data_IF_565610783689
#
_entry.id   IF_565610783689
#
_cell.length_a   1.000
_cell.length_b   1.000
_cell.length_c   1.000
_cell.angle_alpha   90.00
_cell.angle_beta   90.00
_cell.angle_gamma   90.00
#
_symmetry.space_group_name_H-M   'P 1'
#
loop_
_entity.id
_entity.type
_entity.pdbx_description
1 polymer ?
#
# COMPACT_ATOMS: atom_id res chain seq x y z
N UNK A 1 0.32 8.19 19.22
CA UNK A 1 0.96 6.88 19.22
C UNK A 1 1.71 5.99 19.36
N UNK A 2 1.51 4.97 20.32
CA UNK A 2 2.98 4.04 20.71
C UNK A 2 4.12 4.73 20.07
N UNK A 3 5.37 5.28 20.22
CA UNK A 3 6.53 5.37 19.28
C UNK A 3 7.04 3.92 18.90
N UNK A 4 6.66 2.81 18.89
CA UNK A 4 6.89 1.95 18.56
C UNK A 4 6.80 2.01 16.49
N UNK A 5 8.32 1.91 16.61
CA UNK A 5 8.44 1.47 14.84
C UNK A 5 8.61 0.08 14.36
N UNK A 6 8.36 -0.95 15.34
CA UNK A 6 9.14 -2.26 15.12
C UNK A 6 7.75 -3.00 15.27
N UNK A 7 8.11 -4.15 14.89
CA UNK A 7 7.45 -5.25 15.47
C UNK A 7 7.38 -5.98 16.71
N UNK A 8 8.26 -5.80 17.28
CA UNK A 8 8.94 -6.24 18.68
C UNK A 8 7.63 -5.35 19.92
N UNK A 9 7.49 -3.69 19.29
CA UNK A 9 6.93 -3.02 20.08
C UNK A 9 5.27 -2.79 20.01
N UNK A 10 4.62 -3.70 19.14
CA UNK A 10 3.42 -4.27 18.87
C UNK A 10 3.13 -4.99 20.32
N UNK A 11 4.33 -6.08 20.48
CA UNK A 11 4.06 -7.66 21.70
C UNK A 11 4.72 -6.93 23.07
N UNK A 12 5.23 -6.00 23.21
CA UNK A 12 6.39 -6.19 23.88
C UNK A 12 6.29 -4.96 24.80
N UNK A 13 5.76 -4.16 25.56
CA UNK A 13 6.77 -2.83 26.33
C UNK A 13 8.12 -2.49 26.05
N UNK A 14 8.05 -0.85 25.99
CA UNK A 14 9.28 -0.53 25.81
C UNK A 14 10.02 -1.12 26.85
N UNK A 15 9.38 -1.58 28.33
CA UNK A 15 10.82 -1.86 29.57
C UNK A 15 10.70 -3.76 29.28
N UNK A 16 10.03 -4.18 29.23
CA UNK A 16 10.39 -5.52 28.32
C UNK A 16 11.74 -5.77 27.35
N UNK A 17 11.05 -4.89 26.06
CA UNK A 17 12.44 -4.43 25.16
C UNK A 17 14.08 -4.36 25.48
N UNK A 18 13.68 -3.35 26.52
CA UNK A 18 15.18 -3.12 27.71
C UNK A 18 16.03 -4.41 28.17
N UNK A 19 14.68 -4.78 28.84
CA UNK A 19 15.30 -5.94 30.30
C UNK A 19 15.77 -7.23 28.89
N UNK A 20 15.59 -7.39 27.93
CA UNK A 20 15.62 -8.07 26.92
C UNK A 20 16.89 -8.30 26.45
N UNK A 21 17.39 -7.10 26.42
CA UNK A 21 18.91 -6.68 25.83
C UNK A 21 19.70 -7.41 26.69
N UNK A 22 19.41 -7.75 27.83
CA UNK A 22 20.64 -8.34 29.23
C UNK A 22 20.25 -9.34 29.46
N UNK A 23 18.87 -9.82 29.60
CA UNK A 23 18.11 -10.97 30.14
C UNK A 23 17.96 -11.93 28.79
N UNK A 24 17.78 -11.41 27.78
CA UNK A 24 17.26 -12.70 26.55
C UNK A 24 15.50 -12.45 26.68
N UNK A 25 15.06 -12.89 25.68
CA UNK A 25 13.39 -12.79 26.02
C UNK A 25 12.24 -13.75 26.40
N UNK A 26 13.34 -14.70 26.88
CA UNK A 26 12.75 -15.65 27.97
C UNK A 26 11.86 -15.35 29.48
N UNK A 27 12.09 -14.18 29.46
CA UNK A 27 11.36 -13.89 30.44
C UNK A 27 11.21 -12.05 30.15
N UNK A 28 10.17 -11.96 30.57
CA UNK A 28 9.28 -10.47 30.08
C UNK A 28 8.37 -10.15 30.98
N UNK A 29 9.02 -9.66 31.93
CA UNK A 29 8.41 -8.92 33.19
C UNK A 29 7.28 -7.65 33.34
N UNK A 30 7.02 -7.02 32.37
CA UNK A 30 5.31 -6.57 31.89
C UNK A 30 4.45 -7.25 31.27
N UNK A 31 4.85 -8.33 30.47
CA UNK A 31 3.87 -8.84 29.50
C UNK A 31 3.50 -10.18 30.38
N UNK A 32 3.98 -10.38 31.40
CA UNK A 32 3.75 -11.09 32.58
C UNK A 32 2.89 -10.65 33.91
N UNK A 33 3.35 -9.42 33.99
CA UNK A 33 2.91 -8.50 35.49
C UNK A 33 2.14 -7.75 35.11
N UNK A 34 1.92 -7.05 34.24
CA UNK A 34 0.70 -5.93 33.73
C UNK A 34 0.32 -6.67 32.70
N UNK A 35 0.78 -6.70 31.29
CA UNK A 35 -0.51 -7.28 30.33
C UNK A 35 -1.06 -8.21 30.40
N UNK A 36 -0.69 -9.18 31.58
CA UNK A 36 -1.13 -10.59 31.90
C UNK A 36 -1.02 -11.38 30.47
N UNK A 37 -0.19 -11.72 29.65
CA UNK A 37 0.18 -12.51 28.18
C UNK A 37 -0.49 -11.21 27.14
N UNK A 38 -0.90 -10.56 27.49
CA UNK A 38 -1.96 -9.59 25.78
C UNK A 38 -0.89 -9.14 25.18
N UNK A 39 -0.61 -8.90 23.99
CA UNK A 39 0.56 -7.79 23.17
C UNK A 39 0.27 -6.29 24.03
N UNK A 40 1.14 -5.95 23.38
CA UNK A 40 1.01 -4.15 24.34
C UNK A 40 0.62 -3.04 23.87
N UNK A 41 0.08 -3.67 22.98
CA UNK A 41 -0.63 -2.77 21.78
C UNK A 41 -2.56 -2.73 22.06
N UNK A 42 -2.95 -4.16 21.93
CA UNK A 42 -3.73 -4.43 22.24
C UNK A 42 -4.41 -4.20 23.93
N UNK A 43 -3.49 -4.24 24.58
CA UNK A 43 -3.57 -4.36 25.92
C UNK A 43 -3.62 -2.09 26.04
N UNK A 44 -2.99 -1.56 25.96
CA UNK A 44 -3.10 -0.11 25.60
C UNK A 44 -4.32 0.41 25.35
N UNK A 45 -4.79 -0.23 24.15
CA UNK A 45 -6.12 -0.07 23.87
C UNK A 45 -6.78 0.08 24.89
N UNK A 46 -7.40 -1.19 25.50
CA UNK A 46 -8.18 -1.22 26.67
C UNK A 46 -7.64 -0.68 27.61
N UNK A 47 -6.42 -0.09 27.93
CA UNK A 47 -6.53 0.90 28.85
C UNK A 47 -7.16 2.26 28.97
N UNK A 48 -6.90 2.67 27.31
CA UNK A 48 -7.71 3.97 27.10
C UNK A 48 -9.56 3.88 26.98
N UNK A 49 -9.57 3.11 26.77
CA UNK A 49 -11.00 2.52 26.70
C UNK A 49 -11.15 2.66 27.78
N UNK A 50 -10.89 2.01 28.85
CA UNK A 50 -11.51 1.69 30.16
C UNK A 50 -10.84 3.15 31.25
N UNK A 51 -10.56 3.95 30.50
CA UNK A 51 -10.12 5.24 31.05
C UNK A 51 -10.87 6.53 30.70
N UNK A 52 -11.57 6.11 29.65
CA UNK A 52 -12.70 7.01 28.88
C UNK A 52 -11.89 8.22 28.17
N UNK A 53 -10.57 7.79 27.53
CA UNK A 53 -10.09 8.59 27.21
C UNK A 53 -9.83 8.47 26.21
N UNK A 54 -11.14 8.74 24.61
CA UNK A 54 -10.88 8.64 23.30
C UNK A 54 -9.83 9.06 22.30
N UNK A 55 -9.24 7.99 21.77
CA UNK A 55 -8.22 8.31 20.70
C UNK A 55 -8.76 8.42 19.49
N UNK A 56 -8.82 9.95 18.46
CA UNK A 56 -9.64 9.85 17.44
C UNK A 56 -9.01 9.27 15.87
N UNK A 57 -7.51 8.85 16.03
CA UNK A 57 -7.24 7.96 15.15
C UNK A 57 -6.19 7.21 15.79
N UNK A 58 -6.25 5.56 15.45
CA UNK A 58 -5.49 4.66 16.23
C UNK A 58 -3.89 4.80 14.83
N UNK A 59 -2.88 4.58 15.42
CA UNK A 59 -1.65 4.75 14.32
C UNK A 59 -0.67 3.89 14.98
N UNK A 60 0.11 3.23 13.84
CA UNK A 60 1.51 2.55 14.18
C UNK A 60 2.24 2.94 13.11
N UNK A 61 3.71 2.94 13.34
CA UNK A 61 5.00 2.49 12.34
C UNK A 61 5.13 1.38 11.87
N UNK A 62 5.94 1.66 10.38
CA UNK A 62 6.38 0.11 9.79
C UNK A 62 7.03 0.74 9.03
N UNK A 63 8.32 -0.47 8.79
CA UNK A 63 9.27 -0.20 8.22
C UNK A 63 9.78 -2.02 7.86
N UNK A 64 10.18 -1.99 6.75
CA UNK A 64 10.60 -3.33 5.78
C UNK A 64 11.81 -3.68 6.70
N UNK A 65 12.20 -5.10 7.02
CA UNK A 65 13.10 -5.30 7.45
C UNK A 65 14.93 -5.92 7.14
N UNK A 66 14.44 -6.04 5.60
CA UNK A 66 15.76 -6.68 5.06
C UNK A 66 16.71 -5.28 4.25
N UNK A 67 16.69 -4.33 5.16
CA UNK A 67 17.61 -3.29 4.09
C UNK A 67 16.56 -2.73 3.04
N UNK A 68 15.10 -2.82 2.81
CA UNK A 68 14.77 -1.89 1.67
C UNK A 68 14.72 -0.35 1.73
N UNK A 69 14.84 0.05 2.96
CA UNK A 69 14.30 1.33 3.44
C UNK A 69 15.33 2.43 2.75
N UNK A 70 16.52 1.13 2.28
CA UNK A 70 18.17 2.39 1.89
C UNK A 70 17.36 2.32 0.26
N UNK A 71 18.47 3.63 -0.38
CA UNK A 71 19.00 3.66 -1.43
C UNK A 71 19.35 2.96 -2.66
N UNK A 72 19.12 1.64 -2.09
CA UNK A 72 19.67 0.22 -2.87
C UNK A 72 19.38 -0.32 -3.99
N UNK A 73 19.63 -0.46 -5.01
CA UNK A 73 19.50 -0.91 -6.43
C UNK A 73 20.07 -2.33 -6.15
N UNK A 74 20.73 -3.02 -5.27
CA UNK A 74 20.75 -4.30 -5.25
C UNK A 74 19.93 -5.41 -5.88
N UNK A 75 20.27 -6.34 -6.68
CA UNK A 75 18.60 -6.92 -6.68
C UNK A 75 17.80 -7.93 -5.42
N UNK A 76 19.11 -8.02 -4.65
CA UNK A 76 18.32 -8.87 -3.35
C UNK A 76 17.15 -7.82 -2.89
N UNK A 77 18.02 -7.01 -2.65
CA UNK A 77 16.89 -5.15 -1.76
C UNK A 77 15.96 -4.88 -2.82
N UNK A 78 15.85 -5.34 -3.88
CA UNK A 78 14.79 -5.03 -4.85
C UNK A 78 13.78 -5.94 -4.56
N UNK A 79 14.34 -7.17 -4.70
CA UNK A 79 13.09 -8.62 -4.46
C UNK A 79 12.72 -8.51 -2.53
N UNK A 80 13.44 -8.03 -2.37
CA UNK A 80 12.94 -7.72 -0.88
C UNK A 80 11.59 -6.86 -0.58
N UNK A 81 11.53 -5.16 -1.61
CA UNK A 81 10.97 -4.62 -1.57
C UNK A 81 9.85 -4.52 -2.47
N UNK A 82 10.09 -5.82 -3.15
CA UNK A 82 8.51 -6.53 -4.12
C UNK A 82 7.84 -7.09 -3.28
N UNK A 83 8.65 -7.93 -2.57
CA UNK A 83 7.65 -9.24 -1.52
C UNK A 83 7.19 -8.66 0.24
N UNK A 84 7.87 -7.76 0.59
CA UNK A 84 7.70 -7.40 1.51
C UNK A 84 6.34 -6.20 1.56
N UNK A 85 6.18 -6.05 0.87
CA UNK A 85 4.64 -4.81 0.92
C UNK A 85 3.57 -5.87 0.76
N UNK A 86 3.57 -7.53 0.97
CA UNK A 86 2.86 -8.53 1.76
C UNK A 86 2.74 -8.20 2.84
N UNK A 87 3.32 -8.09 3.45
CA UNK A 87 3.68 -7.41 5.07
C UNK A 87 2.10 -6.55 5.51
N UNK A 88 2.08 -5.74 4.60
CA UNK A 88 0.95 -4.62 4.85
C UNK A 88 -0.34 -5.46 4.76
N UNK A 89 -1.01 -7.00 4.19
CA UNK A 89 -2.27 -6.91 3.91
C UNK A 89 -2.48 -8.33 3.88
N UNK A 90 -1.10 -9.33 3.85
CA UNK A 90 -1.31 -11.04 2.90
C UNK A 90 -1.47 -11.84 4.86
N UNK A 91 -2.52 -12.62 4.84
CA UNK A 91 -2.57 -13.51 5.72
C UNK A 91 -1.66 -14.72 5.90
N UNK A 92 -1.48 -14.88 4.49
CA UNK A 92 -0.62 -16.04 3.74
C UNK A 92 0.97 -15.91 3.94
N UNK A 93 1.62 -14.92 4.01
CA UNK A 93 2.68 -14.35 3.84
C UNK A 93 3.37 -14.01 5.27
N UNK A 94 4.55 -14.71 5.41
CA UNK A 94 5.09 -14.96 6.41
C UNK A 94 6.62 -14.23 6.40
N UNK A 95 6.77 -12.82 7.01
CA UNK A 95 8.05 -12.68 6.74
C UNK A 95 9.08 -13.52 6.75
N UNK A 96 10.23 -13.42 5.75
CA UNK A 96 11.69 -14.33 6.22
C UNK A 96 12.49 -13.28 7.08
N UNK A 97 12.35 -12.27 7.17
CA UNK A 97 13.36 -11.67 8.50
C UNK A 97 13.06 -12.05 9.82
N UNK A 98 14.12 -11.17 10.75
CA UNK A 98 13.38 -11.68 12.30
C UNK A 98 12.23 -11.57 12.79
N UNK A 99 11.28 -10.73 12.13
CA UNK A 99 10.34 -11.23 12.24
C UNK A 99 9.45 -12.38 12.30
N UNK A 100 10.32 -13.21 11.51
CA UNK A 100 9.58 -14.58 11.26
C UNK A 100 8.15 -15.19 11.43
N UNK A 101 7.12 -13.92 10.97
CA UNK A 101 5.82 -14.29 11.59
C UNK A 101 4.89 -13.46 9.78
N UNK A 102 3.88 -13.99 10.50
CA UNK A 102 2.72 -13.23 9.45
C UNK A 102 2.63 -11.90 10.02
N UNK A 103 2.46 -10.85 9.30
CA UNK A 103 2.31 -9.29 9.94
C UNK A 103 0.53 -9.23 9.69
N UNK A 104 0.57 -8.80 8.25
CA UNK A 104 -0.88 -8.52 7.80
C UNK A 104 -1.13 -7.29 8.64
N UNK A 105 -0.36 -6.31 8.86
CA UNK A 105 -0.63 -5.21 9.07
C UNK A 105 -1.73 -4.35 9.01
N UNK A 106 -2.07 -4.24 8.23
CA UNK A 106 -3.69 -3.03 8.55
C UNK A 106 -4.89 -3.95 9.13
N UNK A 107 -4.78 -5.14 8.07
CA UNK A 107 -6.16 -6.35 8.70
C UNK A 107 -5.90 -6.31 10.41
N UNK A 108 -4.88 -6.20 10.91
CA UNK A 108 -3.97 -6.41 12.38
C UNK A 108 -4.41 -5.28 13.06
N UNK A 109 -4.61 -4.20 12.30
CA UNK A 109 -4.40 -2.97 12.83
C UNK A 109 -6.01 -2.92 12.85
N UNK A 110 -7.03 -3.28 12.34
CA UNK A 110 -8.62 -3.22 12.03
C UNK A 110 -9.01 -4.22 12.71
N UNK A 111 -8.55 -5.41 12.88
CA UNK A 111 -8.78 -6.28 14.13
C UNK A 111 -8.75 -5.73 16.15
N UNK A 112 -7.43 -5.34 15.89
CA UNK A 112 -7.26 -4.76 17.32
C UNK A 112 -8.20 -3.61 17.72
N UNK A 113 -8.34 -1.97 16.66
CA UNK A 113 -9.05 -1.18 17.21
C UNK A 113 -10.67 -1.86 17.43
N UNK A 114 -11.26 -2.85 16.36
CA UNK A 114 -12.40 -3.40 16.87
C UNK A 114 -12.80 -3.83 17.74
N UNK A 115 -11.90 -5.08 18.25
CA UNK A 115 -12.19 -5.84 19.59
C UNK A 115 -11.81 -5.06 20.72
N UNK A 116 -10.66 -3.97 21.07
CA UNK A 116 -10.19 -3.76 21.63
C UNK A 116 -10.24 -2.39 21.96
N UNK A 117 -10.71 -1.51 21.08
CA UNK A 117 -11.28 -0.25 21.43
C UNK A 117 -12.62 -0.12 20.67
N UNK A 118 -13.28 1.30 20.23
CA UNK A 118 -14.29 1.49 19.63
C UNK A 118 -13.97 1.33 17.93
N UNK A 119 -14.95 -0.01 17.45
CA UNK A 119 -15.12 -0.14 16.06
C UNK A 119 -15.69 1.11 14.99
N UNK A 120 -14.66 0.65 13.88
CA UNK A 120 -14.61 2.06 13.12
C UNK A 120 -13.87 3.34 13.21
N UNK A 121 -12.91 3.59 14.60
CA UNK A 121 -11.95 4.36 14.91
C UNK A 121 -10.79 4.24 13.68
N UNK A 122 -10.56 5.37 13.04
CA UNK A 122 -9.59 5.34 11.61
C UNK A 122 -8.44 4.28 12.16
N UNK A 123 -7.50 4.35 11.17
CA UNK A 123 -6.34 3.87 11.31
C UNK A 123 -5.18 4.48 10.72
N UNK A 124 -4.44 4.79 10.84
CA UNK A 124 -3.10 5.21 10.50
C UNK A 124 -1.60 4.62 10.38
N UNK A 125 -0.66 4.53 9.48
CA UNK A 125 0.08 4.90 9.25
C UNK A 125 1.28 5.67 9.39
N UNK A 126 1.56 6.72 10.11
CA UNK A 126 2.32 7.58 10.54
C UNK A 126 3.69 7.21 10.33
N UNK A 127 4.12 6.56 10.20
CA UNK A 127 6.03 6.58 9.59
C UNK A 127 5.87 5.47 8.88
N UNK A 128 6.22 5.33 7.70
CA UNK A 128 6.48 4.02 6.52
C UNK A 128 7.39 4.50 5.31
N UNK A 129 8.42 3.49 5.00
CA UNK A 129 9.35 3.79 3.73
C UNK A 129 9.88 2.75 3.19
N UNK A 130 9.76 2.33 2.40
CA UNK A 130 10.21 1.45 0.98
C UNK A 130 11.60 1.27 0.55
N UNK A 131 12.09 3.05 0.68
CA UNK A 131 12.97 3.11 0.09
C UNK A 131 13.26 3.16 -1.35
N UNK A 132 14.89 3.45 -1.68
CA UNK A 132 15.01 3.29 -3.29
C UNK A 132 14.29 4.55 -4.29
N UNK A 133 14.67 5.33 -3.18
CA UNK A 133 13.71 6.90 -3.70
C UNK A 133 14.24 7.51 -5.13
N UNK A 134 15.54 7.37 -5.62
CA UNK A 134 15.94 7.40 -7.27
C UNK A 134 15.75 6.07 -8.16
N UNK A 135 15.49 5.05 -7.77
CA UNK A 135 15.41 3.92 -8.49
C UNK A 135 13.89 3.67 -8.69
N UNK A 136 13.56 2.88 -9.81
CA UNK A 136 12.36 2.78 -10.53
C UNK A 136 11.68 1.62 -9.53
N UNK A 137 12.52 0.72 -9.10
CA UNK A 137 11.94 -0.30 -7.83
C UNK A 137 11.75 0.38 -6.76
N UNK A 138 11.65 1.21 -6.02
CA UNK A 138 11.25 2.03 -5.15
C UNK A 138 10.04 2.56 -5.62
N UNK A 139 9.93 3.20 -6.65
CA UNK A 139 8.43 4.03 -7.83
C UNK A 139 7.59 2.73 -7.32
N UNK A 140 7.82 1.65 -8.27
CA UNK A 140 6.61 0.67 -8.32
C UNK A 140 6.82 -0.32 -6.73
N UNK A 141 7.47 -0.10 -5.62
CA UNK A 141 6.79 -0.57 -3.96
C UNK A 141 5.93 0.62 -3.83
N UNK A 142 6.44 2.21 -3.39
CA UNK A 142 5.27 3.06 -2.52
C UNK A 142 4.29 2.71 -4.08
N UNK A 143 3.89 2.71 -5.38
CA UNK A 143 2.43 2.78 -6.27
C UNK A 143 2.43 1.23 -5.94
N UNK A 144 2.43 0.33 -5.26
CA UNK A 144 1.83 -0.71 -4.56
C UNK A 144 1.58 -0.55 -3.21
N UNK A 145 2.89 -0.09 -2.44
CA UNK A 145 2.19 0.36 -1.27
C UNK A 145 0.65 1.18 -1.26
N UNK A 146 0.25 2.40 -1.79
CA UNK A 146 -0.88 3.25 -2.59
C UNK A 146 -1.49 2.28 -2.54
N UNK A 147 -2.03 1.26 -3.35
CA UNK A 147 -2.57 0.82 -3.74
C UNK A 147 -3.02 -0.68 -2.64
N UNK A 148 -2.35 -0.86 -2.03
CA UNK A 148 -2.58 -1.92 -0.44
C UNK A 148 -3.44 -0.60 0.12
N UNK A 149 -3.06 0.31 0.45
CA UNK A 149 -3.56 1.39 1.46
C UNK A 149 -5.47 1.62 1.25
N UNK A 150 -4.89 2.08 -0.20
CA UNK A 150 -6.42 2.03 -0.20
C UNK A 150 -7.61 0.92 -0.93
N UNK A 151 -6.91 -0.04 -1.07
CA UNK A 151 -7.65 -1.77 -1.07
C UNK A 151 -8.14 -2.03 0.27
N UNK A 152 -7.04 -2.25 1.34
CA UNK A 152 -7.06 -2.62 2.80
C UNK A 152 -7.77 -1.50 3.35
N UNK A 153 -8.24 -0.27 3.17
CA UNK A 153 -8.76 1.01 3.70
C UNK A 153 -8.29 1.21 4.71
N UNK A 154 -7.05 1.67 4.68
CA UNK A 154 -6.02 2.51 5.87
C UNK A 154 -6.72 3.84 5.49
N UNK A 155 -6.92 4.74 6.83
CA UNK A 155 -7.36 6.00 6.40
C UNK A 155 -6.56 7.18 6.53
N UNK A 156 -5.25 6.94 6.96
CA UNK A 156 -4.34 8.18 6.97
C UNK A 156 -2.44 7.29 6.65
N UNK A 157 -2.04 7.81 6.03
CA UNK A 157 -0.62 7.64 5.53
C UNK A 157 0.09 8.14 5.57
N UNK A 158 1.25 9.11 6.03
CA UNK A 158 2.33 9.81 6.39
C UNK A 158 3.86 9.01 5.97
N UNK A 159 3.88 9.46 4.89
CA UNK A 159 5.83 8.95 4.55
C UNK A 159 6.99 9.57 5.31
N UNK A 160 7.91 8.94 5.69
CA UNK A 160 8.81 9.05 6.21
C UNK A 160 9.83 9.50 4.96
N UNK A 161 10.80 10.84 5.21
CA UNK A 161 11.88 11.02 4.11
C UNK A 161 11.14 12.20 3.32
N UNK A 162 12.11 13.08 2.96
CA UNK A 162 12.17 14.05 1.99
C UNK A 162 11.97 13.38 0.42
N UNK A 163 11.06 14.48 -0.41
CA UNK A 163 10.64 13.97 -1.37
C UNK A 163 11.15 15.03 -2.34
N UNK A 164 11.85 15.10 -3.67
CA UNK A 164 11.89 16.25 -4.50
C UNK A 164 11.40 15.74 -5.53
N UNK A 165 11.01 16.43 -6.83
CA UNK A 165 10.57 16.15 -7.83
C UNK A 165 11.11 15.46 -8.92
N UNK A 166 12.62 15.36 -8.31
CA UNK A 166 13.58 14.77 -9.93
C UNK A 166 13.72 13.13 -9.11
N UNK A 167 13.15 12.72 -7.79
CA UNK A 167 12.95 11.60 -7.46
C UNK A 167 12.02 10.54 -8.12
N UNK A 168 11.87 9.01 -8.27
CA UNK A 168 11.69 8.53 -9.08
C UNK A 168 9.92 7.89 -8.40
N UNK A 169 10.35 7.87 -6.53
CA UNK A 169 9.13 7.49 -5.83
C UNK A 169 8.36 8.98 -6.14
N UNK A 170 8.88 10.33 -5.76
CA UNK A 170 7.66 11.44 -6.13
C UNK A 170 7.31 10.84 -7.35
N UNK A 171 7.31 10.75 -8.39
CA UNK A 171 6.49 10.33 -9.78
C UNK A 171 5.28 9.12 -9.37
N UNK A 172 5.66 8.55 -8.60
CA UNK A 172 4.98 7.14 -8.08
C UNK A 172 3.40 7.86 -7.77
N UNK A 173 4.18 8.82 -6.78
CA UNK A 173 2.97 9.36 -5.74
C UNK A 173 2.49 10.49 -6.88
N UNK A 174 3.04 11.34 -7.54
CA UNK A 174 2.55 12.38 -8.49
C UNK A 174 1.25 11.45 -9.52
N UNK A 175 1.78 10.44 -10.10
CA UNK A 175 0.85 9.20 -10.66
C UNK A 175 -0.53 9.28 -10.27
N UNK A 176 -0.75 8.80 -8.74
CA UNK A 176 -1.44 8.87 -7.82
C UNK A 176 -3.01 9.92 -7.48
N UNK A 177 -1.51 11.16 -7.26
CA UNK A 177 -2.22 12.36 -6.83
C UNK A 177 -2.87 13.45 -7.57
N UNK A 178 -1.65 13.44 -8.79
CA UNK A 178 -1.63 14.35 -10.14
C UNK A 178 -0.99 14.01 -11.00
N UNK A 179 -1.31 13.07 -11.80
CA UNK A 179 -0.62 12.66 -13.17
C UNK A 179 -0.86 13.68 -14.18
N UNK A 180 -2.05 14.81 -14.74
CA UNK A 180 -1.96 15.24 -15.69
C UNK A 180 -1.45 17.21 -15.04
N UNK A 181 -1.27 16.93 -14.06
CA UNK A 181 -0.69 18.13 -13.42
C UNK A 181 -1.83 19.43 -13.44
N UNK A 182 -3.33 18.99 -13.60
CA UNK A 182 -4.37 19.11 -13.11
C UNK A 182 -5.28 18.89 -12.24
N UNK A 183 -4.60 18.12 -11.19
CA UNK A 183 -5.18 17.71 -9.98
C UNK A 183 -6.01 16.19 -10.28
N UNK A 184 -5.81 15.63 -11.32
CA UNK A 184 -5.97 14.35 -11.95
C UNK A 184 -5.39 13.19 -11.18
N UNK A 185 -6.25 12.55 -10.75
CA UNK A 185 -5.79 11.43 -9.22
C UNK A 185 -6.65 10.01 -9.37
N UNK A 186 -6.00 9.20 -8.96
CA UNK A 186 -6.70 7.88 -8.61
C UNK A 186 -7.98 8.18 -7.92
N UNK A 187 -8.92 7.20 -8.15
CA UNK A 187 -9.92 6.67 -7.49
C UNK A 187 -10.13 7.02 -5.97
N UNK A 188 -11.38 7.29 -5.36
CA UNK A 188 -12.04 7.43 -4.23
C UNK A 188 -12.61 5.66 -3.83
N UNK A 189 -13.16 5.23 -4.65
CA UNK A 189 -14.00 4.06 -4.23
C UNK A 189 -12.98 2.69 -4.61
N UNK A 190 -12.43 1.63 -3.68
CA UNK A 190 -12.08 0.69 -4.19
C UNK A 190 -12.75 -0.32 -5.12
N UNK A 191 -12.89 -0.87 -6.56
CA UNK A 191 -12.97 -1.95 -6.91
C UNK A 191 -11.89 -3.30 -6.86
N UNK A 192 -12.35 -4.22 -6.92
CA UNK A 192 -11.64 -5.38 -7.34
C UNK A 192 -10.71 -5.74 -8.50
N UNK A 193 -9.68 -6.18 -7.80
CA UNK A 193 -8.50 -5.98 -8.63
C UNK A 193 -7.45 -7.07 -8.25
N UNK A 194 -6.84 -8.10 -9.48
CA UNK A 194 -6.56 -9.69 -9.06
C UNK A 194 -5.39 -9.85 -9.94
N UNK A 195 -3.98 -10.26 -9.47
CA UNK A 195 -2.95 -11.07 -10.25
C UNK A 195 -2.84 -11.92 -9.55
N UNK A 196 -2.16 -13.00 -10.91
CA UNK A 196 -1.61 -14.05 -10.27
C UNK A 196 -0.54 -14.41 -9.47
N UNK A 197 0.08 -13.40 -9.71
CA UNK A 197 1.49 -13.01 -8.81
C UNK A 197 1.94 -11.82 -8.45
N UNK A 198 1.66 -11.22 -7.24
CA UNK A 198 1.46 -9.69 -6.58
C UNK A 198 3.18 -9.60 -6.28
N UNK A 199 4.14 -10.33 -6.13
CA UNK A 199 5.51 -10.23 -6.68
C UNK A 199 5.64 -9.81 -7.91
N UNK A 200 5.34 -10.35 -9.26
CA UNK A 200 5.70 -10.04 -9.88
C UNK A 200 5.19 -9.00 -10.78
N UNK A 201 3.37 -9.08 -10.43
CA UNK A 201 2.76 -7.72 -10.76
C UNK A 201 1.72 -7.90 -10.18
N UNK A 202 1.51 -6.50 -9.71
CA UNK A 202 0.01 -6.40 -9.17
C UNK A 202 -0.79 -4.54 -9.62
N UNK A 203 -2.33 -5.12 -9.33
CA UNK A 203 -3.00 -4.15 -9.80
C UNK A 203 -3.92 -3.62 -8.22
N UNK A 204 -4.02 -2.42 -9.19
CA UNK A 204 -5.15 -1.96 -8.02
C UNK A 204 -6.52 -1.25 -8.85
N UNK A 205 -7.58 -0.85 -8.63
CA UNK A 205 -8.75 -0.10 -9.50
C UNK A 205 -9.37 0.50 -8.16
N UNK A 206 -10.15 1.53 -8.60
CA UNK A 206 -10.87 2.43 -8.34
C UNK A 206 -11.73 3.49 -9.02
N UNK A 207 -13.05 3.77 -8.43
CA UNK A 207 -13.69 4.56 -9.22
C UNK A 207 -13.44 5.68 -8.63
N UNK A 208 -13.93 7.20 -9.67
CA UNK A 208 -13.73 8.21 -9.01
C UNK A 208 -14.97 8.53 -8.49
N UNK A 209 -15.37 9.54 -7.60
CA UNK A 209 -16.30 9.90 -7.33
C UNK A 209 -17.24 10.87 -8.20
N UNK A 210 -16.17 11.83 -8.33
CA UNK A 210 -15.95 13.22 -8.54
C UNK A 210 -16.93 13.25 -10.15
N UNK A 211 -16.41 11.92 -10.82
CA UNK A 211 -16.66 12.01 -12.52
C UNK A 211 -17.23 10.97 -12.87
N UNK A 212 -16.75 10.03 -12.49
CA UNK A 212 -17.36 8.44 -12.13
C UNK A 212 -16.23 7.49 -13.13
N UNK A 213 -15.07 8.18 -13.51
CA UNK A 213 -14.21 7.75 -14.47
C UNK A 213 -13.65 6.10 -13.49
N UNK A 214 -12.92 5.23 -13.94
CA UNK A 214 -12.37 4.15 -13.20
C UNK A 214 -11.06 4.40 -13.56
N UNK A 215 -10.40 3.82 -12.76
CA UNK A 215 -9.03 4.59 -12.70
C UNK A 215 -8.19 2.63 -12.71
N UNK A 216 -7.13 2.35 -13.18
CA UNK A 216 -6.33 1.14 -13.00
C UNK A 216 -5.45 1.69 -13.10
N UNK A 217 -4.23 1.27 -11.87
CA UNK A 217 -2.80 0.99 -11.61
C UNK A 217 -2.83 -0.11 -11.96
N UNK A 218 -1.66 -0.39 -12.82
CA UNK A 218 -0.67 -2.00 -13.27
C UNK A 218 0.83 -1.68 -12.96
N UNK A 219 1.30 -2.30 -12.05
CA UNK A 219 2.77 -2.26 -11.90
C UNK A 219 3.50 -3.35 -12.00
N UNK A 220 4.23 -3.75 -13.27
CA UNK A 220 5.06 -4.34 -13.56
C UNK A 220 6.11 -4.52 -12.36
N UNK A 221 6.81 -5.50 -11.48
CA UNK A 221 7.88 -5.21 -10.62
C UNK A 221 9.11 -6.55 -10.79
N UNK A 222 8.81 -6.95 -11.96
CA UNK A 222 9.93 -8.08 -12.33
C UNK A 222 11.44 -7.09 -12.89
N UNK A 223 12.43 -7.37 -12.59
CA UNK A 223 13.60 -6.55 -12.49
C UNK A 223 14.16 -6.63 -13.95
N UNK A 224 14.33 -7.60 -14.81
CA UNK A 224 14.77 -7.82 -16.33
C UNK A 224 13.78 -7.98 -17.13
N UNK A 225 12.26 -7.99 -16.50
CA UNK A 225 11.64 -8.59 -18.11
C UNK A 225 10.02 -7.63 -18.31
N UNK A 226 9.99 -7.42 -19.36
CA UNK A 226 8.55 -6.71 -19.45
C UNK A 226 7.54 -7.45 -18.97
N UNK A 227 6.09 -7.14 -18.44
CA UNK A 227 5.20 -7.72 -18.21
C UNK A 227 4.24 -7.39 -19.57
N UNK A 228 3.59 -8.74 -20.40
CA UNK A 228 2.34 -8.80 -21.04
C UNK A 228 1.16 -8.80 -20.67
N UNK A 229 0.40 -7.91 -20.07
CA UNK A 229 -0.82 -8.13 -19.32
C UNK A 229 -2.10 -8.50 -20.34
N UNK A 230 -2.93 -8.60 -20.04
CA UNK A 230 -4.48 -9.13 -20.83
C UNK A 230 -5.30 -8.87 -19.18
N UNK A 231 -5.70 -7.45 -19.29
CA UNK A 231 -6.66 -7.12 -18.54
C UNK A 231 -8.59 -7.22 -18.59
N UNK A 232 -8.81 -8.42 -17.66
CA UNK A 232 -10.50 -8.41 -18.42
C UNK A 232 -11.28 -7.41 -17.47
N UNK A 233 -11.99 -6.62 -18.09
CA UNK A 233 -12.57 -5.25 -17.47
C UNK A 233 -14.34 -5.91 -17.15
N UNK A 234 -14.74 -6.40 -16.20
CA UNK A 234 -15.98 -6.52 -15.75
C UNK A 234 -16.48 -5.36 -14.71
N UNK A 235 -18.51 -5.38 -15.40
CA UNK A 235 -19.23 -4.89 -15.04
C UNK A 235 -18.95 -3.22 -15.69
N UNK A 236 -17.93 -3.09 -16.59
CA UNK A 236 -17.98 -1.95 -17.59
C UNK A 236 -18.75 -2.43 -18.57
N UNK A 237 -18.88 -1.18 -19.72
CA UNK A 237 -19.35 -1.27 -21.33
C UNK A 237 -18.57 -2.60 -21.74
N UNK A 238 -18.85 -2.98 -22.74
CA UNK A 238 -17.93 -3.79 -23.46
C UNK A 238 -17.01 -3.15 -24.48
N UNK A 239 -16.64 -2.18 -24.72
CA UNK A 239 -15.63 -1.39 -25.08
C UNK A 239 -15.38 0.30 -25.10
N UNK A 240 -14.85 1.01 -24.55
CA UNK A 240 -14.53 2.30 -24.35
C UNK A 240 -13.21 2.98 -25.09
N UNK A 241 -13.12 4.13 -24.17
CA UNK A 241 -12.04 4.95 -24.94
C UNK A 241 -11.43 4.75 -23.10
N UNK A 242 -9.24 4.62 -23.16
CA UNK A 242 -8.40 4.49 -22.18
C UNK A 242 -7.28 5.73 -22.23
N UNK A 243 -7.28 6.51 -21.69
CA UNK A 243 -5.99 7.64 -21.12
C UNK A 243 -5.14 6.93 -20.62
N UNK A 244 -4.13 6.86 -21.43
CA UNK A 244 -2.68 6.03 -21.11
C UNK A 244 -1.53 6.60 -20.11
N UNK A 245 -1.26 6.48 -19.01
CA UNK A 245 -0.14 7.08 -18.23
C UNK A 245 0.53 6.58 -17.83
N UNK A 246 2.10 6.42 -18.29
CA UNK A 246 3.21 5.91 -17.94
C UNK A 246 4.26 6.34 -16.95
N UNK A 247 4.76 5.58 -16.06
CA UNK A 247 6.06 5.53 -15.54
C UNK A 247 7.24 4.70 -16.06
N UNK A 248 7.97 4.92 -16.28
CA UNK A 248 9.30 4.17 -16.48
C UNK A 248 10.70 4.82 -17.12
N UNK A 249 11.86 4.44 -16.49
CA UNK A 249 13.24 4.92 -16.87
C UNK A 249 13.01 6.75 -16.04
N UNK A 250 12.32 6.53 -15.05
CA UNK A 250 12.42 7.96 -14.25
C UNK A 250 11.41 8.78 -15.26
N UNK A 251 11.25 8.43 -16.05
CA UNK A 251 9.59 9.54 -16.87
C UNK A 251 8.25 9.22 -16.40
N UNK A 252 7.52 9.58 -16.47
CA UNK A 252 6.35 10.26 -16.06
C UNK A 252 5.80 10.63 -17.33
N UNK A 253 5.27 9.98 -18.52
CA UNK A 253 4.31 9.89 -19.98
C UNK A 253 3.09 10.30 -19.49
N UNK A 254 2.03 10.87 -20.51
CA UNK A 254 1.18 10.59 -21.60
C UNK A 254 1.03 10.32 -22.39
N UNK A 255 0.68 8.90 -22.59
CA UNK A 255 0.96 8.15 -24.47
C UNK A 255 -0.37 8.49 -25.00
N UNK A 256 -0.34 7.96 -26.08
CA UNK A 256 -1.63 8.33 -26.77
C UNK A 256 -2.76 7.16 -26.65
N UNK A 257 -4.28 8.09 -26.47
CA UNK A 257 -5.45 7.22 -25.73
C UNK A 257 -5.26 5.67 -26.41
N UNK A 258 -5.97 4.96 -26.23
CA UNK A 258 -6.15 3.41 -26.71
C UNK A 258 -7.51 3.63 -26.57
N UNK A 259 -8.45 2.15 -27.10
CA UNK A 259 -9.70 1.75 -26.55
C UNK A 259 -9.45 -0.02 -25.82
N UNK A 260 -10.19 -0.36 -25.80
CA UNK A 260 -10.71 -1.51 -24.94
C UNK A 260 -11.87 -2.25 -25.91
N UNK A 261 -11.98 -3.46 -26.22
CA UNK A 261 -12.99 -4.05 -26.99
C UNK A 261 -13.18 -5.56 -26.32
N UNK A 262 -14.76 -6.07 -26.49
CA UNK A 262 -15.28 -6.75 -25.75
C UNK A 262 -14.41 -6.97 -24.10
N UNK A 263 -14.93 -6.18 -23.62
CA UNK A 263 -14.26 -6.13 -22.05
C UNK A 263 -12.89 -6.35 -21.82
N UNK A 264 -11.90 -6.57 -22.75
CA UNK A 264 -10.61 -6.93 -22.83
C UNK A 264 -9.72 -5.51 -23.21
N UNK A 265 -8.73 -5.24 -22.53
CA UNK A 265 -7.53 -4.58 -23.03
C UNK A 265 -6.33 -5.56 -22.44
N UNK A 266 -5.43 -5.18 -23.23
CA UNK A 266 -3.86 -5.79 -23.40
C UNK A 266 -2.91 -4.33 -23.50
N UNK A 267 -1.63 -4.75 -22.91
CA UNK A 267 -0.98 -3.77 -22.57
C UNK A 267 0.48 -4.83 -22.18
N UNK A 268 1.78 -3.90 -22.65
CA UNK A 268 2.71 -4.17 -22.56
C UNK A 268 3.64 -3.16 -21.50
N UNK A 269 4.34 -3.86 -20.53
CA UNK A 269 4.60 -2.54 -19.30
C UNK A 269 6.18 -3.16 -19.39
N UNK A 270 7.44 -2.48 -19.57
CA UNK A 270 8.74 -2.33 -19.44
C UNK A 270 9.14 -3.22 -18.39
N UNK A 271 9.86 -3.73 -17.85
CA UNK A 271 10.21 -4.01 -16.46
C UNK A 271 10.62 -2.52 -15.44
N UNK A 272 10.31 -2.63 -14.39
CA UNK A 272 9.96 -2.33 -13.39
C UNK A 272 9.56 -0.88 -13.44
N UNK A 273 7.84 -0.85 -14.11
CA UNK A 273 7.89 0.18 -14.62
C UNK A 273 5.98 0.13 -14.09
N UNK A 274 4.99 1.13 -14.10
CA UNK A 274 3.66 1.54 -13.58
C UNK A 274 3.11 2.20 -14.64
N UNK A 275 1.67 1.41 -14.98
CA UNK A 275 0.81 1.99 -16.05
C UNK A 275 -0.37 2.38 -15.55
N UNK A 276 -1.17 3.85 -15.54
CA UNK A 276 -2.21 4.32 -14.96
C UNK A 276 -3.13 4.49 -15.94
N UNK A 277 -4.31 3.53 -16.38
CA UNK A 277 -5.56 3.59 -17.35
C UNK A 277 -6.39 4.46 -16.59
N UNK A 278 -7.22 5.41 -17.18
CA UNK A 278 -8.29 6.16 -16.88
C UNK A 278 -9.70 5.77 -17.74
N UNK A 279 -10.26 5.35 -17.18
CA UNK A 279 -11.92 5.23 -18.31
C UNK A 279 -12.53 5.95 -17.61
N UNK A 280 -13.04 7.10 -19.03
CA UNK A 280 -14.12 7.56 -18.35
C UNK A 280 -15.07 7.19 -18.32
N UNK A 281 -16.01 7.43 -17.37
CA UNK A 281 -17.57 7.42 -18.00
C UNK A 281 -18.18 7.76 -19.09
N UNK A 282 -18.52 7.08 -19.83
CA UNK A 282 -19.66 7.44 -21.14
C UNK A 282 -20.48 7.79 -20.32
N UNK A 283 -20.99 9.05 -20.98
CA UNK A 283 -22.13 9.68 -20.93
C UNK A 283 -23.36 9.10 -21.59
N UNK A 284 -24.06 8.38 -21.05
CA UNK A 284 -25.23 7.97 -21.91
C UNK A 284 -26.10 9.26 -22.53
N UNK A 285 -25.94 8.59 -24.12
CA UNK A 285 -26.47 9.51 -24.84
C UNK A 285 -28.21 10.16 -24.36
N UNK A 286 -27.91 11.18 -24.74
CA UNK A 286 -29.79 11.63 -24.02
C UNK A 286 -30.34 11.73 -25.30
N UNK A 287 -30.86 10.37 -24.62
CA UNK A 287 -32.60 10.12 -25.57
C UNK A 287 -33.31 11.86 -25.73
N UNK A 288 -33.04 12.04 -27.12
CA UNK A 288 -34.05 12.95 -27.25
C UNK A 288 -35.37 12.51 -27.33
N UNK A 289 -35.87 12.81 -26.34
CA UNK A 289 -38.10 12.43 -26.28
C UNK A 289 -37.91 13.75 -27.39
N UNK A 290 -38.17 12.67 -28.92
CA UNK A 290 -38.75 13.47 -29.80
C UNK A 290 -40.96 13.96 -29.79
#
# INVERSE_FOLDING_TARGET
APEEWGWHGYHYSGFDQQYAITHGMDHTPDREGVTKGMDYVPWLLTQWKAAGHPIDVFSLHFYPQEGEYSDSDKPEVERARNRSTRDLWDPTYKDPTWIDSVVALIPMMRQWVNQYYYPGTPIALTEYNWGGEHHMNGATAQADVFGIFGREGLDIATRWGDLAPDMTVYKAIKLYRNYDDHGGAFGDISLAAHTPDPDEVSAFAARRKADGAVTLVVINKRLDAPAHVRISLTNLPDQGKVQVWRLADNVLTHEPDTKYSEGVLTATLPQQSILLLVLPREKKASVKRS
#
